data_IF_297707088255
#
_entry.id   IF_297707088255
#
_cell.length_a   1.000
_cell.length_b   1.000
_cell.length_c   1.000
_cell.angle_alpha   90.00
_cell.angle_beta   90.00
_cell.angle_gamma   90.00
#
_symmetry.space_group_name_H-M   'P 1'
#
loop_
_entity.id
_entity.type
_entity.pdbx_description
1 polymer ?
#
# COMPACT_ATOMS: atom_id res chain seq x y z
N UNK A 1 6.84 -17.52 30.03
CA UNK A 1 7.61 -16.74 29.86
C UNK A 1 8.80 -17.68 30.57
N UNK A 2 9.32 -18.64 29.09
CA UNK A 2 10.24 -19.70 29.33
C UNK A 2 11.32 -18.71 29.16
N UNK A 3 12.52 -19.06 30.22
CA UNK A 3 13.95 -18.08 30.34
C UNK A 3 14.75 -18.66 28.52
N UNK A 4 15.69 -18.34 28.22
CA UNK A 4 16.57 -18.49 27.25
C UNK A 4 17.07 -20.23 27.33
N UNK A 5 17.05 -20.97 26.98
CA UNK A 5 18.07 -22.65 26.52
C UNK A 5 19.77 -22.03 27.72
N UNK A 6 20.06 -23.06 28.63
CA UNK A 6 21.34 -23.10 28.98
C UNK A 6 22.12 -23.38 27.65
N UNK A 7 23.51 -22.75 27.94
CA UNK A 7 24.37 -23.15 27.05
C UNK A 7 24.83 -24.90 26.70
N UNK A 8 24.27 -25.68 27.66
CA UNK A 8 24.45 -26.89 27.38
C UNK A 8 23.45 -27.93 26.19
N UNK A 9 22.32 -27.46 26.69
CA UNK A 9 21.14 -27.77 25.58
C UNK A 9 21.27 -27.35 24.26
N UNK A 10 21.66 -26.13 24.35
CA UNK A 10 22.29 -25.51 22.80
C UNK A 10 23.28 -26.82 22.09
N UNK A 11 24.13 -27.18 22.84
CA UNK A 11 25.38 -27.79 22.23
C UNK A 11 24.95 -29.55 21.93
N UNK A 12 23.68 -29.83 22.55
CA UNK A 12 23.21 -31.18 22.49
C UNK A 12 22.21 -30.92 21.28
N UNK A 13 21.53 -29.91 20.93
CA UNK A 13 20.79 -29.70 20.32
C UNK A 13 21.42 -29.48 19.08
N UNK A 14 22.86 -28.75 18.31
CA UNK A 14 23.94 -28.65 17.51
C UNK A 14 24.04 -29.88 17.31
N UNK A 15 24.84 -30.83 17.83
CA UNK A 15 25.34 -32.21 17.62
C UNK A 15 24.41 -33.36 17.08
N UNK A 16 23.08 -32.90 17.44
CA UNK A 16 22.19 -34.05 16.58
C UNK A 16 21.99 -34.09 15.32
N UNK A 17 22.25 -32.77 14.90
CA UNK A 17 21.26 -32.27 13.32
C UNK A 17 22.63 -31.74 12.95
N UNK A 18 23.76 -32.09 12.22
CA UNK A 18 24.69 -31.01 11.25
C UNK A 18 24.35 -30.32 9.89
N UNK A 19 23.18 -30.59 9.64
CA UNK A 19 23.40 -29.78 8.12
C UNK A 19 22.37 -28.70 8.15
N UNK A 20 22.95 -27.62 8.46
CA UNK A 20 22.53 -26.14 7.86
C UNK A 20 21.55 -25.07 8.87
N UNK A 21 22.16 -25.36 10.51
CA UNK A 21 21.61 -24.62 10.92
C UNK A 21 22.44 -23.32 12.03
N UNK A 22 23.79 -23.45 11.45
CA UNK A 22 24.51 -22.81 12.14
C UNK A 22 25.53 -21.74 10.96
N UNK A 23 24.82 -19.84 10.90
CA UNK A 23 25.82 -18.87 10.21
C UNK A 23 26.91 -18.84 11.16
N UNK A 24 27.98 -18.66 10.29
CA UNK A 24 29.28 -18.11 10.67
C UNK A 24 29.41 -16.59 10.72
N UNK A 25 29.23 -15.98 11.45
CA UNK A 25 29.12 -14.58 12.04
C UNK A 25 30.56 -14.18 12.73
N UNK A 26 31.26 -12.82 11.90
CA UNK A 26 32.86 -12.57 12.12
C UNK A 26 32.71 -11.34 12.99
N UNK A 27 32.66 -10.60 14.04
CA UNK A 27 33.21 -10.03 14.69
C UNK A 27 33.95 -8.75 14.66
N UNK A 28 33.57 -7.72 14.48
CA UNK A 28 34.71 -6.70 14.65
C UNK A 28 36.20 -6.90 15.33
N UNK A 29 36.26 -7.82 16.20
CA UNK A 29 37.22 -8.55 16.46
C UNK A 29 38.07 -9.70 16.07
N UNK A 30 37.58 -9.73 14.85
CA UNK A 30 37.98 -11.18 13.95
C UNK A 30 37.50 -12.22 14.61
N UNK A 31 36.56 -12.52 15.73
CA UNK A 31 36.59 -13.80 16.82
C UNK A 31 35.19 -14.17 16.07
N UNK A 32 35.11 -15.45 15.29
CA UNK A 32 34.30 -16.16 14.82
C UNK A 32 33.49 -16.56 15.64
N UNK A 33 31.73 -15.83 15.66
CA UNK A 33 30.48 -16.65 16.47
C UNK A 33 29.80 -17.01 15.89
N UNK A 34 29.00 -18.08 16.14
CA UNK A 34 28.32 -18.78 15.34
C UNK A 34 26.57 -18.50 16.03
N UNK A 35 26.08 -18.58 14.72
CA UNK A 35 24.90 -17.86 15.00
C UNK A 35 23.70 -18.73 15.54
N UNK A 36 22.90 -19.48 15.73
CA UNK A 36 21.84 -20.16 15.70
C UNK A 36 20.90 -19.74 14.49
N UNK A 37 20.31 -20.40 13.58
CA UNK A 37 19.54 -19.87 12.43
C UNK A 37 17.84 -20.51 13.44
N UNK A 38 17.07 -19.26 13.25
CA UNK A 38 15.28 -19.70 13.64
C UNK A 38 15.36 -20.78 12.89
N UNK A 39 14.54 -21.78 14.24
CA UNK A 39 14.08 -23.22 13.33
C UNK A 39 13.31 -23.61 12.30
N UNK A 40 12.15 -21.74 11.61
CA UNK A 40 12.00 -21.91 10.97
C UNK A 40 11.73 -21.20 10.02
N UNK A 41 13.16 -20.44 9.81
CA UNK A 41 14.18 -20.56 8.60
C UNK A 41 14.67 -21.70 8.12
N UNK A 42 15.27 -22.61 8.94
CA UNK A 42 16.06 -23.90 8.67
C UNK A 42 14.40 -25.08 8.20
N UNK A 43 13.58 -25.01 8.56
CA UNK A 43 12.36 -25.81 7.99
C UNK A 43 12.13 -25.39 6.49
N UNK A 44 11.74 -24.10 6.33
CA UNK A 44 11.50 -22.97 4.85
C UNK A 44 13.19 -23.19 4.40
N UNK A 45 14.16 -23.70 4.68
CA UNK A 45 15.47 -23.95 3.68
C UNK A 45 15.57 -25.39 3.54
N UNK A 46 15.29 -26.71 4.01
CA UNK A 46 15.22 -28.15 3.94
C UNK A 46 14.47 -28.01 2.35
N UNK A 47 15.94 -28.76 1.81
CA UNK A 47 15.47 -29.59 0.44
C UNK A 47 15.36 -28.81 -0.68
N UNK A 48 16.07 -27.25 -0.68
CA UNK A 48 16.30 -26.01 -1.49
C UNK A 48 17.51 -26.05 -1.89
N UNK A 49 17.73 -26.24 -2.83
CA UNK A 49 19.01 -26.22 -3.81
C UNK A 49 19.54 -24.86 -3.42
N UNK A 50 20.50 -24.16 -4.05
CA UNK A 50 21.52 -23.23 -4.05
C UNK A 50 20.99 -22.52 -4.87
N UNK A 51 20.56 -22.38 -6.16
CA UNK A 51 19.87 -21.35 -6.70
C UNK A 51 18.49 -21.21 -6.28
N UNK A 52 17.60 -22.02 -5.62
CA UNK A 52 16.56 -21.57 -5.02
C UNK A 52 16.77 -21.01 -4.01
N UNK A 53 17.52 -21.38 -2.80
CA UNK A 53 18.19 -20.12 -1.79
C UNK A 53 18.61 -18.95 -2.42
N UNK A 54 19.14 -18.98 -3.42
CA UNK A 54 19.70 -16.93 -3.87
C UNK A 54 18.46 -16.65 -4.53
N UNK A 55 17.56 -16.92 -5.03
CA UNK A 55 16.03 -16.37 -5.51
C UNK A 55 15.51 -15.61 -4.43
N UNK A 56 15.30 -17.26 -3.36
CA UNK A 56 14.59 -16.18 -2.28
C UNK A 56 15.08 -15.50 -1.15
N UNK A 57 16.84 -15.24 -1.11
CA UNK A 57 17.25 -14.14 -0.84
C UNK A 57 16.79 -12.90 -1.40
N UNK A 58 17.29 -13.27 -2.61
CA UNK A 58 16.53 -11.68 -3.64
C UNK A 58 15.39 -11.31 -3.75
N UNK A 59 14.40 -11.95 -3.48
CA UNK A 59 12.72 -11.53 -2.92
C UNK A 59 12.69 -10.69 -1.76
N UNK A 60 13.09 -11.61 -0.62
CA UNK A 60 13.69 -11.10 1.13
C UNK A 60 14.24 -9.79 1.34
N UNK A 61 15.12 -9.79 -0.05
CA UNK A 61 15.61 -8.46 0.25
C UNK A 61 15.19 -7.16 -0.22
N UNK A 62 14.03 -7.36 -1.41
CA UNK A 62 12.93 -6.50 -2.14
C UNK A 62 12.12 -6.56 -1.28
N UNK A 63 11.19 -6.80 0.14
CA UNK A 63 10.51 -7.18 0.80
C UNK A 63 8.78 -6.78 0.07
N UNK A 64 8.87 -5.28 0.49
CA UNK A 64 7.38 -4.69 0.35
C UNK A 64 6.83 -4.87 -1.06
N UNK A 65 8.08 -4.03 -2.00
CA UNK A 65 8.12 -3.62 -3.50
C UNK A 65 8.05 -4.81 -4.84
N UNK A 66 8.22 -6.15 -4.05
CA UNK A 66 8.39 -7.24 -4.80
C UNK A 66 9.22 -7.52 -5.83
N UNK A 67 9.88 -8.67 -6.18
CA UNK A 67 10.90 -8.78 -7.41
C UNK A 67 9.97 -9.13 -8.59
N UNK A 68 10.79 -8.67 -9.65
CA UNK A 68 10.18 -8.84 -10.98
C UNK A 68 11.27 -10.16 -11.54
N UNK A 69 11.23 -11.08 -12.66
CA UNK A 69 11.50 -12.02 -13.05
C UNK A 69 12.85 -11.58 -14.24
N UNK A 70 12.90 -10.31 -14.75
CA UNK A 70 13.61 -9.81 -15.04
C UNK A 70 14.93 -8.97 -14.68
N UNK A 71 14.47 -8.65 -13.23
CA UNK A 71 15.57 -8.10 -12.35
C UNK A 71 16.06 -9.51 -11.46
N UNK A 72 15.53 -10.20 -11.16
CA UNK A 72 15.87 -11.66 -11.07
C UNK A 72 16.82 -12.30 -11.84
N UNK A 73 16.84 -12.01 -13.35
CA UNK A 73 17.81 -12.66 -14.22
C UNK A 73 18.89 -11.95 -14.21
N UNK A 74 18.99 -10.51 -14.09
CA UNK A 74 20.00 -9.74 -13.47
C UNK A 74 20.61 -9.67 -12.77
N UNK A 75 20.59 -10.01 -11.65
CA UNK A 75 21.05 -9.96 -10.16
C UNK A 75 21.44 -11.63 -9.86
N UNK A 76 21.23 -12.83 -10.08
CA UNK A 76 20.86 -14.32 -10.38
C UNK A 76 21.97 -14.85 -11.60
N UNK A 77 21.97 -14.21 -12.40
CA UNK A 77 22.87 -14.57 -13.52
C UNK A 77 22.29 -16.09 -14.05
N UNK A 78 21.17 -16.73 -13.93
CA UNK A 78 20.28 -17.46 -14.14
C UNK A 78 19.32 -17.75 -15.16
N UNK A 79 19.28 -18.72 -15.90
CA UNK A 79 18.89 -18.82 -17.25
C UNK A 79 16.92 -18.81 -16.62
N UNK A 80 16.18 -18.21 -17.49
CA UNK A 80 14.74 -17.83 -17.23
C UNK A 80 14.10 -19.21 -17.24
N UNK A 81 14.60 -20.48 -17.73
CA UNK A 81 13.86 -21.35 -17.71
C UNK A 81 14.33 -22.29 -16.28
N UNK A 82 15.31 -22.13 -15.89
CA UNK A 82 15.67 -22.23 -14.33
C UNK A 82 14.23 -21.05 -13.25
N UNK A 83 14.70 -19.99 -13.87
CA UNK A 83 14.30 -18.95 -12.64
C UNK A 83 12.68 -19.50 -12.48
N UNK A 84 11.74 -19.55 -13.87
CA UNK A 84 10.44 -20.07 -13.91
C UNK A 84 10.50 -21.42 -12.97
N UNK A 85 11.06 -22.33 -12.97
CA UNK A 85 10.98 -23.69 -12.34
C UNK A 85 10.99 -23.43 -10.81
N UNK A 86 12.25 -23.00 -10.30
CA UNK A 86 12.40 -22.35 -9.28
C UNK A 86 10.94 -21.53 -8.27
N UNK A 87 10.48 -20.54 -9.28
CA UNK A 87 9.40 -19.96 -8.74
C UNK A 87 8.30 -20.48 -8.26
N UNK A 88 8.03 -21.93 -9.09
CA UNK A 88 7.18 -22.60 -9.33
C UNK A 88 7.31 -23.49 -8.04
N UNK A 89 8.31 -24.00 -7.67
CA UNK A 89 9.15 -24.68 -6.73
C UNK A 89 8.95 -23.93 -5.19
N UNK A 90 9.02 -22.51 -5.41
CA UNK A 90 8.88 -21.91 -4.40
C UNK A 90 7.41 -21.19 -3.73
N UNK A 91 6.84 -21.56 -5.08
CA UNK A 91 5.14 -20.91 -4.91
C UNK A 91 4.84 -22.24 -4.82
N UNK A 92 4.21 -23.58 -4.87
CA UNK A 92 4.26 -24.76 -4.67
C UNK A 92 4.39 -24.56 -2.76
N UNK A 93 5.70 -24.74 -2.37
CA UNK A 93 5.71 -24.77 -0.82
C UNK A 93 5.24 -23.40 0.05
N UNK A 94 4.35 -22.36 -0.45
CA UNK A 94 3.73 -21.29 0.11
C UNK A 94 4.79 -20.38 0.66
N UNK A 95 6.33 -20.43 -0.12
CA UNK A 95 7.05 -19.30 0.45
C UNK A 95 6.99 -18.40 -0.20
N UNK A 96 6.73 -18.01 -1.20
CA UNK A 96 6.50 -16.73 -2.61
C UNK A 96 4.54 -16.84 -2.99
N UNK A 97 4.48 -15.46 -3.05
CA UNK A 97 3.05 -15.70 -3.77
C UNK A 97 3.25 -14.31 -4.91
N UNK A 98 2.26 -14.33 -6.30
CA UNK A 98 2.85 -13.60 -7.11
C UNK A 98 2.11 -12.78 -6.97
N UNK A 99 2.25 -11.36 -7.14
CA UNK A 99 1.22 -10.01 -7.13
C UNK A 99 1.32 -9.21 -8.20
N UNK A 100 -0.15 -8.53 -8.69
CA UNK A 100 0.31 -7.87 -10.21
C UNK A 100 0.78 -6.62 -9.13
N UNK A 101 1.86 -5.88 -9.70
CA UNK A 101 1.96 -4.95 -9.41
C UNK A 101 1.56 -3.43 -9.93
N UNK A 102 0.53 -2.73 -9.47
CA UNK A 102 -0.15 -1.39 -9.91
C UNK A 102 0.93 -0.27 -10.44
N UNK A 103 1.86 -0.04 -9.76
CA UNK A 103 2.68 0.88 -9.87
C UNK A 103 3.81 0.53 -11.18
N UNK A 104 3.45 -1.07 -11.91
CA UNK A 104 4.58 -1.22 -12.54
C UNK A 104 3.68 -1.74 -14.18
N UNK A 105 2.72 -1.24 -14.35
CA UNK A 105 1.78 -1.46 -15.28
C UNK A 105 1.38 -2.99 -15.42
N UNK A 106 0.53 -3.53 -14.27
CA UNK A 106 0.26 -4.80 -13.79
C UNK A 106 1.17 -6.06 -14.20
N UNK A 107 2.45 -5.36 -13.89
CA UNK A 107 3.67 -6.52 -13.96
C UNK A 107 3.79 -7.29 -13.29
N UNK A 108 4.28 -8.40 -13.19
CA UNK A 108 3.73 -9.89 -12.05
C UNK A 108 5.21 -9.88 -11.21
N UNK A 109 5.21 -9.24 -10.13
CA UNK A 109 6.01 -9.47 -9.07
C UNK A 109 6.14 -10.24 -7.90
N UNK A 110 7.03 -10.65 -7.57
CA UNK A 110 6.95 -11.91 -6.53
C UNK A 110 7.80 -11.28 -5.23
N UNK A 111 6.65 -12.05 -3.74
CA UNK A 111 7.17 -11.27 -2.97
C UNK A 111 7.01 -12.62 -1.57
N UNK A 112 6.96 -12.02 -0.97
CA UNK A 112 7.28 -13.60 0.62
C UNK A 112 5.80 -13.86 1.06
N UNK A 113 5.09 -14.84 1.15
CA UNK A 113 4.08 -15.07 1.24
C UNK A 113 3.28 -14.58 2.66
N UNK A 114 4.18 -14.31 3.39
CA UNK A 114 3.86 -13.54 4.69
C UNK A 114 3.28 -12.23 4.77
N UNK A 115 4.38 -11.76 3.57
CA UNK A 115 4.23 -10.23 3.58
C UNK A 115 2.65 -9.78 2.66
N UNK A 116 2.61 -8.67 3.76
CA UNK A 116 1.73 -7.83 2.54
C UNK A 116 2.24 -6.78 1.73
N UNK A 117 1.64 -6.40 0.44
CA UNK A 117 1.93 -5.47 -0.54
C UNK A 117 1.94 -4.34 0.40
N UNK A 118 2.64 -3.62 -0.27
CA UNK A 118 2.90 -2.09 0.27
C UNK A 118 2.06 -1.22 -0.61
N UNK A 119 0.88 -0.13 -0.14
CA UNK A 119 -0.12 0.60 -0.82
C UNK A 119 0.40 0.88 -2.65
N UNK A 120 1.73 1.26 -2.65
CA UNK A 120 2.34 1.69 -4.15
C UNK A 120 2.72 0.52 -4.71
N UNK A 121 2.26 -0.72 -4.28
CA UNK A 121 2.10 -2.01 -5.44
C UNK A 121 0.55 -2.66 -5.24
N UNK A 122 -0.54 -2.49 -4.14
CA UNK A 122 -1.83 -2.90 -4.17
C UNK A 122 -2.99 -1.57 -4.77
N UNK A 123 -1.93 -0.91 -4.57
CA UNK A 123 -3.27 0.92 -5.06
C UNK A 123 -3.97 0.99 -3.40
N UNK A 124 -4.40 2.03 -3.61
CA UNK A 124 -5.15 2.50 -2.28
C UNK A 124 -6.85 2.10 -3.13
N UNK A 125 -8.09 2.42 -1.89
CA UNK A 125 -8.85 1.38 -1.87
C UNK A 125 -9.97 1.80 -3.45
N UNK A 126 -9.34 2.38 -4.36
CA UNK A 126 -9.90 2.69 -5.58
C UNK A 126 -9.90 1.85 -6.68
N UNK A 127 -8.62 0.70 -6.22
CA UNK A 127 -8.11 -0.18 -7.04
C UNK A 127 -8.56 -1.67 -6.63
N UNK A 128 -9.32 -2.39 -7.84
CA UNK A 128 -9.54 -3.82 -7.35
C UNK A 128 -8.58 -4.93 -7.24
N UNK A 129 -9.17 -6.17 -6.47
CA UNK A 129 -7.70 -7.04 -6.01
C UNK A 129 -7.01 -7.32 -7.45
N UNK A 130 -7.21 -7.00 -8.68
CA UNK A 130 -6.55 -7.50 -9.58
C UNK A 130 -5.49 -6.19 -10.39
N UNK A 131 -5.56 -5.09 -9.69
CA UNK A 131 -5.11 -4.45 -9.89
C UNK A 131 -5.51 -3.30 -10.61
N UNK A 132 -6.48 -3.29 -11.35
CA UNK A 132 -6.99 -2.43 -12.51
C UNK A 132 -8.14 -1.01 -11.51
N UNK A 133 -8.02 -0.20 -11.95
CA UNK A 133 -8.71 1.24 -11.53
C UNK A 133 -9.90 1.04 -11.59
N UNK A 134 -10.67 1.30 -10.76
CA UNK A 134 -12.38 1.17 -11.16
C UNK A 134 -12.97 2.65 -10.98
N UNK A 135 -12.84 3.23 -11.99
CA UNK A 135 -13.64 4.44 -12.31
C UNK A 135 -14.71 4.78 -11.98
N UNK A 136 -15.44 3.60 -11.91
CA UNK A 136 -16.75 3.62 -11.90
C UNK A 136 -17.00 3.76 -10.51
N UNK A 137 -16.95 2.84 -9.64
CA UNK A 137 -16.36 3.03 -8.21
C UNK A 137 -16.11 4.67 -7.03
N UNK A 138 -15.28 4.95 -8.01
CA UNK A 138 -14.65 6.39 -7.88
C UNK A 138 -16.21 7.73 -7.67
N UNK A 139 -16.77 7.29 -9.49
CA UNK A 139 -17.44 7.74 -10.23
C UNK A 139 -18.57 8.27 -9.15
N UNK A 140 -18.96 6.82 -8.77
CA UNK A 140 -20.10 6.91 -7.69
C UNK A 140 -20.18 7.51 -6.27
N UNK A 141 -18.60 7.24 -5.72
CA UNK A 141 -18.39 7.90 -4.33
C UNK A 141 -18.38 9.08 -4.89
N UNK A 142 -17.81 9.84 -5.59
CA UNK A 142 -17.76 11.51 -5.55
C UNK A 142 -18.79 11.52 -6.03
N UNK A 143 -20.06 11.45 -7.09
CA UNK A 143 -21.13 11.89 -6.84
C UNK A 143 -22.02 11.75 -5.13
N UNK A 144 -21.68 11.21 -4.50
CA UNK A 144 -22.57 10.74 -3.38
C UNK A 144 -21.76 11.96 -2.37
N UNK A 145 -20.51 11.77 -2.35
CA UNK A 145 -20.05 12.66 -1.82
C UNK A 145 -20.35 14.30 -1.80
N UNK A 146 -20.52 14.61 -3.39
CA UNK A 146 -21.15 15.63 -3.78
C UNK A 146 -22.55 16.33 -3.11
N UNK A 147 -23.50 14.95 -3.19
CA UNK A 147 -25.00 15.04 -3.10
C UNK A 147 -24.93 15.71 -1.16
N UNK A 148 -23.88 14.83 -0.53
CA UNK A 148 -24.21 15.09 0.89
C UNK A 148 -23.77 16.66 1.20
N UNK A 149 -22.93 17.46 0.37
CA UNK A 149 -22.13 18.58 0.64
C UNK A 149 -23.47 19.31 0.17
N UNK A 150 -23.74 19.00 -0.93
CA UNK A 150 -25.55 19.98 -1.62
C UNK A 150 -25.97 20.03 -0.17
N UNK A 151 -26.42 18.91 0.28
CA UNK A 151 -27.66 18.86 1.16
C UNK A 151 -27.48 19.54 2.67
N UNK A 152 -25.94 19.58 3.56
CA UNK A 152 -25.38 20.45 4.76
C UNK A 152 -25.01 21.43 4.23
N UNK A 153 -24.84 22.14 2.83
CA UNK A 153 -23.98 23.10 2.44
C UNK A 153 -22.54 23.32 2.85
N UNK A 154 -21.96 22.79 3.79
CA UNK A 154 -20.66 23.19 4.49
C UNK A 154 -20.19 21.93 5.10
N UNK A 155 -19.08 20.67 4.33
CA UNK A 155 -18.73 19.71 5.41
C UNK A 155 -17.65 19.86 6.09
N UNK A 156 -16.55 19.16 7.12
CA UNK A 156 -15.60 18.75 7.36
C UNK A 156 -15.10 17.10 6.84
N UNK A 157 -13.76 17.07 6.54
CA UNK A 157 -13.47 15.73 6.39
C UNK A 157 -13.51 14.37 7.13
N UNK A 158 -13.61 15.19 8.48
CA UNK A 158 -14.17 14.14 9.69
C UNK A 158 -15.88 13.78 9.48
N UNK A 159 -16.66 14.59 9.03
CA UNK A 159 -17.71 14.73 8.63
C UNK A 159 -17.96 13.71 7.54
N UNK A 160 -17.38 13.62 6.48
CA UNK A 160 -17.47 13.11 4.97
C UNK A 160 -16.86 11.57 5.38
N UNK A 161 -15.74 12.07 6.03
CA UNK A 161 -15.16 10.58 6.62
C UNK A 161 -16.08 9.39 6.80
N UNK A 162 -17.12 10.35 8.28
CA UNK A 162 -17.76 9.27 9.14
C UNK A 162 -18.96 9.12 8.22
N UNK A 163 -19.76 9.87 7.51
CA UNK A 163 -20.72 9.64 6.38
C UNK A 163 -20.64 8.73 5.57
N UNK A 164 -19.09 8.32 4.64
CA UNK A 164 -19.14 7.42 3.96
C UNK A 164 -18.75 5.88 4.40
N UNK A 165 -18.17 5.77 5.72
CA UNK A 165 -18.57 4.70 6.72
C UNK A 165 -19.73 4.25 6.76
N UNK A 166 -20.65 5.10 7.41
CA UNK A 166 -22.02 4.97 7.46
C UNK A 166 -22.68 4.34 6.44
N UNK A 167 -22.71 5.12 5.20
CA UNK A 167 -23.29 4.59 3.82
C UNK A 167 -23.23 3.69 3.43
N UNK A 168 -21.94 2.28 3.91
CA UNK A 168 -21.79 1.36 3.69
C UNK A 168 -21.46 1.07 2.19
N UNK A 169 -21.33 2.08 1.35
CA UNK A 169 -20.87 2.59 0.17
C UNK A 169 -19.80 1.38 -0.77
N UNK A 170 -18.80 1.08 0.36
CA UNK A 170 -17.64 0.52 -0.14
C UNK A 170 -17.63 -0.98 0.33
N UNK A 171 -17.25 -2.31 -0.39
CA UNK A 171 -17.23 -3.76 0.61
C UNK A 171 -15.49 -3.17 0.81
N UNK A 172 -14.95 -2.35 0.66
CA UNK A 172 -12.87 -2.04 0.51
C UNK A 172 -13.46 -0.98 1.68
N UNK A 173 -12.46 -1.10 3.12
CA UNK A 173 -12.47 -0.59 4.59
C UNK A 173 -11.74 0.95 3.82
N UNK A 174 -12.45 1.71 3.98
CA UNK A 174 -11.93 3.43 2.82
C UNK A 174 -11.11 3.94 4.03
N UNK A 175 -9.27 4.70 3.89
CA UNK A 175 -9.32 5.24 4.73
C UNK A 175 -9.17 7.01 5.09
N UNK A 176 -8.74 7.55 5.80
CA UNK A 176 -8.92 9.34 5.97
C UNK A 176 -8.86 9.42 4.49
N UNK A 177 -7.10 9.40 4.30
CA UNK A 177 -6.58 10.04 3.09
C UNK A 177 -6.87 9.36 1.84
N UNK A 178 -8.15 8.30 1.43
CA UNK A 178 -8.53 8.04 0.43
C UNK A 178 -9.73 8.81 0.19
N UNK A 179 -10.64 9.13 1.07
CA UNK A 179 -11.83 10.24 1.47
C UNK A 179 -11.34 11.72 1.04
N UNK A 180 -10.05 12.00 1.57
CA UNK A 180 -9.35 13.35 0.99
C UNK A 180 -9.26 13.24 -0.56
N UNK A 181 -8.37 12.10 -1.21
CA UNK A 181 -7.97 12.19 -2.37
C UNK A 181 -9.38 12.52 -3.39
N UNK A 182 -10.89 12.29 -3.11
CA UNK A 182 -11.75 12.15 -3.47
C UNK A 182 -12.43 13.98 -3.39
N UNK A 183 -12.48 14.39 -2.22
CA UNK A 183 -12.49 15.63 -2.05
C UNK A 183 -11.73 16.54 -3.03
N UNK A 184 -10.11 16.20 -2.54
CA UNK A 184 -9.52 17.07 -3.73
C UNK A 184 -10.13 17.17 -4.75
N UNK A 185 -10.18 15.68 -5.77
CA UNK A 185 -10.92 15.49 -7.06
C UNK A 185 -12.24 16.71 -7.40
N UNK A 186 -12.71 16.65 -6.30
CA UNK A 186 -14.07 18.08 -6.30
C UNK A 186 -13.86 19.13 -6.61
N UNK A 187 -13.03 19.61 -5.64
CA UNK A 187 -11.62 20.58 -5.32
C UNK A 187 -10.94 21.14 -6.78
N UNK A 188 -10.32 19.91 -7.63
CA UNK A 188 -9.81 20.43 -8.62
C UNK A 188 -11.00 20.27 -10.23
N UNK A 189 -11.55 19.53 -10.02
CA UNK A 189 -12.87 19.64 -10.79
C UNK A 189 -13.67 21.23 -10.54
N UNK A 190 -13.49 21.98 -9.62
CA UNK A 190 -14.48 23.03 -9.61
C UNK A 190 -15.75 23.12 -8.90
N UNK A 191 -15.92 21.93 -8.57
CA UNK A 191 -17.48 21.85 -7.80
C UNK A 191 -17.65 22.22 -6.59
N UNK A 192 -16.59 21.68 -5.81
CA UNK A 192 -16.56 22.64 -4.45
C UNK A 192 -15.19 23.10 -4.32
N UNK A 193 -15.44 24.21 -3.09
CA UNK A 193 -13.73 25.00 -2.57
C UNK A 193 -13.91 24.74 -1.13
N UNK A 194 -13.05 24.62 -1.01
CA UNK A 194 -12.39 24.95 0.98
C UNK A 194 -12.11 26.23 1.27
N UNK A 195 -13.53 26.10 2.39
CA UNK A 195 -13.16 27.51 2.91
C UNK A 195 -12.90 27.91 4.01
N UNK A 196 -12.02 28.60 4.32
CA UNK A 196 -11.44 28.80 5.43
C UNK A 196 -12.30 28.91 7.16
N UNK A 197 -11.94 28.33 7.72
CA UNK A 197 -13.16 27.73 8.87
C UNK A 197 -13.92 26.90 8.61
N UNK A 198 -14.84 26.76 7.52
CA UNK A 198 -15.77 25.93 7.65
C UNK A 198 -16.00 24.29 6.93
N UNK A 199 -14.22 23.93 6.31
CA UNK A 199 -14.19 23.09 5.67
C UNK A 199 -14.39 22.86 4.35
N UNK A 200 -15.61 21.95 3.50
CA UNK A 200 -15.71 22.26 2.30
C UNK A 200 -16.99 22.42 2.10
N UNK A 201 -17.07 23.19 1.00
CA UNK A 201 -18.40 23.72 0.50
C UNK A 201 -19.26 23.95 -0.88
N UNK A 202 -19.65 24.16 -1.31
CA UNK A 202 -20.42 24.20 -2.69
C UNK A 202 -19.68 25.77 -2.99
N UNK A 203 -19.48 26.10 -4.47
CA UNK A 203 -18.67 27.33 -4.37
C UNK A 203 -20.13 28.39 -4.78
N UNK A 204 -19.52 29.48 -4.14
CA UNK A 204 -21.05 30.34 -3.72
C UNK A 204 -21.39 30.87 -5.23
N UNK A 205 -20.44 31.18 -5.62
CA UNK A 205 -20.48 31.53 -7.72
C UNK A 205 -21.70 30.91 -8.11
N UNK A 206 -22.17 29.26 -7.91
CA UNK A 206 -23.13 28.78 -8.21
C UNK A 206 -24.78 29.11 -7.23
N UNK A 207 -24.54 29.95 -6.49
CA UNK A 207 -25.62 30.13 -5.84
C UNK A 207 -26.15 32.19 -6.59
N UNK A 208 -25.35 32.73 -7.08
CA UNK A 208 -25.41 33.64 -7.92
C UNK A 208 -26.52 33.99 -8.88
N UNK A 209 -27.78 34.61 -8.19
CA UNK A 209 -29.14 35.32 -8.97
C UNK A 209 -29.12 37.06 -8.84
N UNK A 210 -29.61 37.36 -9.54
CA UNK A 210 -30.03 38.79 -10.18
C UNK A 210 -30.74 39.06 -8.52
N UNK A 211 -31.23 38.27 -7.26
CA UNK A 211 -32.24 38.31 -6.95
C UNK A 211 -31.51 37.39 -5.50
N UNK A 212 -31.21 38.14 -4.24
CA UNK A 212 -31.35 37.12 -3.49
C UNK A 212 -30.56 37.37 -2.22
N UNK A 213 -30.05 36.25 -2.01
CA UNK A 213 -28.47 36.17 -1.08
C UNK A 213 -27.32 36.19 -1.12
N UNK A 214 -27.39 36.07 -2.11
CA UNK A 214 -26.12 36.00 -3.27
C UNK A 214 -26.15 36.39 -4.37
N UNK A 215 -25.85 38.02 -4.68
CA UNK A 215 -26.08 38.69 -5.74
C UNK A 215 -25.07 39.41 -6.16
N UNK A 216 -24.48 39.53 -7.61
CA UNK A 216 -22.98 40.53 -7.91
C UNK A 216 -23.28 41.72 -6.76
N UNK A 217 -24.18 42.22 -6.47
CA UNK A 217 -23.98 43.90 -5.98
C UNK A 217 -23.47 43.34 -3.73
N UNK A 218 -23.54 41.77 -3.90
CA UNK A 218 -23.24 41.76 -2.33
C UNK A 218 -22.42 40.52 -2.07
N UNK A 219 -21.64 39.88 -3.71
CA UNK A 219 -20.83 39.21 -3.41
C UNK A 219 -19.49 39.83 -2.66
N UNK A 220 -18.80 39.21 -1.96
CA UNK A 220 -17.36 39.81 -0.67
C UNK A 220 -16.65 39.58 -2.22
N UNK A 221 -16.22 38.57 -3.50
CA UNK A 221 -15.49 38.00 -3.87
C UNK A 221 -15.32 38.98 -5.21
N UNK A 222 -16.37 39.83 -5.47
CA UNK A 222 -16.80 40.59 -6.52
C UNK A 222 -15.88 41.77 -6.18
N UNK A 223 -15.68 42.44 -4.93
CA UNK A 223 -15.02 42.97 -4.25
C UNK A 223 -13.81 43.10 -4.09
N UNK A 224 -13.31 41.67 -3.69
CA UNK A 224 -11.84 41.29 -3.53
C UNK A 224 -10.88 41.07 -4.68
N UNK A 225 -12.01 40.69 -5.75
CA UNK A 225 -10.86 40.78 -6.71
C UNK A 225 -10.93 41.37 -8.12
N UNK A 226 -11.98 42.59 -8.15
CA UNK A 226 -12.22 43.34 -9.20
C UNK A 226 -11.77 44.81 -8.85
N UNK A 227 -11.09 45.07 -7.62
CA UNK A 227 -10.74 46.16 -6.67
C UNK A 227 -11.53 47.14 -7.30
N UNK A 228 -12.83 47.50 -7.40
CA UNK A 228 -14.05 48.36 -7.43
C UNK A 228 -14.33 48.71 -6.40
N UNK A 229 -13.84 50.27 -6.23
CA UNK A 229 -14.62 51.04 -5.27
C UNK A 229 -15.63 51.71 -5.58
N UNK A 230 -16.97 50.96 -5.71
CA UNK A 230 -18.01 51.62 -6.00
C UNK A 230 -18.56 53.16 -4.80
#
# INVERSE_FOLDING_TARGET
MEGPPGEDEIWKYLLANPQGRAEIFQQPNKTLVWRAVEFERVEKFKGLTQEERLVYSLIEKEGNMGLWTRDMKFRSNLQQTTINKILKTLQNRKLIKAVKSIAGRNRKVYMLYDLEPSVKVKGNAFYTPDGVFDSEFVNVLNKHCYRYIEQEGSVTLESMASFVRNSGMSNVELKDEDVQQILDTLIYDGKVDKVKDAGISIPVFYMCEDEGDVTPAKCPYLTQWLDTKW
#
